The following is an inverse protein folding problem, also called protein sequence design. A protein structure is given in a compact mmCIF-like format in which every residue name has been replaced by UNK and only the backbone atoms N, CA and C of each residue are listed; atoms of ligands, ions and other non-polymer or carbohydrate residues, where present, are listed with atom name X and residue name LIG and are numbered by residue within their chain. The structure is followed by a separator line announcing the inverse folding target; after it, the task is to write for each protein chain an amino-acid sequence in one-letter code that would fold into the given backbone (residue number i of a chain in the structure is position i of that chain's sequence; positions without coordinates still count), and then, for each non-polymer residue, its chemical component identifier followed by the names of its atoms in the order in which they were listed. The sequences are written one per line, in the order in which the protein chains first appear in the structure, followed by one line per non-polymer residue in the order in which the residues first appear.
data_IF_734386052292
#
_entry.id   IF_734386052292
#
_cell.length_a   1.000
_cell.length_b   1.000
_cell.length_c   1.000
_cell.angle_alpha   90.00
_cell.angle_beta   90.00
_cell.angle_gamma   90.00
#
_symmetry.space_group_name_H-M   'P 1'
#
loop_
_entity.id
_entity.type
_entity.pdbx_description
1 polymer ?
#
# COMPACT_ATOMS: atom_id res chain seq x y z
N UNK A 1 22.66 2.71 5.05
CA UNK A 1 21.97 1.72 6.15
C UNK A 1 20.62 1.25 6.41
N UNK A 2 20.08 0.63 5.21
CA UNK A 2 18.53 0.06 5.29
C UNK A 2 18.92 -1.62 5.73
N UNK A 3 20.08 -1.78 5.39
CA UNK A 3 20.05 -3.20 5.78
C UNK A 3 20.28 -4.06 7.36
N UNK A 4 19.87 -2.57 8.11
CA UNK A 4 20.15 -3.57 9.72
C UNK A 4 19.06 -3.32 10.22
N UNK A 5 18.00 -2.10 9.49
CA UNK A 5 16.64 -1.87 9.86
C UNK A 5 15.51 -2.77 9.46
N UNK A 6 15.92 -3.93 9.06
CA UNK A 6 15.07 -5.01 8.63
C UNK A 6 14.62 -5.90 9.67
N UNK A 7 15.76 -5.99 10.67
CA UNK A 7 15.21 -7.79 11.44
C UNK A 7 14.76 -7.47 12.77
N UNK A 8 15.71 -6.09 13.53
CA UNK A 8 14.56 -5.59 14.99
C UNK A 8 13.78 -4.79 14.31
N UNK A 9 13.51 -4.24 13.75
CA UNK A 9 12.80 -2.67 13.07
C UNK A 9 11.70 -3.17 11.99
N UNK A 10 11.97 -4.44 11.47
CA UNK A 10 10.10 -4.72 10.23
C UNK A 10 8.85 -4.71 11.78
N UNK A 11 9.18 -5.22 12.80
CA UNK A 11 7.80 -5.17 13.22
C UNK A 11 7.39 -3.56 13.66
N UNK A 12 8.35 -2.74 14.10
CA UNK A 12 8.49 -1.63 13.97
C UNK A 12 7.69 -0.45 12.34
N UNK A 13 8.05 -1.47 11.34
CA UNK A 13 8.03 -0.51 10.04
C UNK A 13 6.40 -1.34 9.97
N UNK A 14 6.25 -2.39 10.21
CA UNK A 14 4.97 -3.13 10.10
C UNK A 14 3.98 -2.42 10.71
N UNK A 15 3.99 -1.87 12.24
CA UNK A 15 3.10 -1.30 12.47
C UNK A 15 2.56 0.05 12.04
N UNK A 16 4.43 0.73 11.57
CA UNK A 16 3.99 2.26 10.96
C UNK A 16 3.25 1.74 9.60
N UNK A 17 3.33 0.93 8.63
CA UNK A 17 2.36 1.30 7.62
C UNK A 17 0.87 0.89 7.40
N UNK A 18 0.97 -0.13 8.59
CA UNK A 18 -0.27 -0.54 9.30
C UNK A 18 -1.26 0.50 9.25
N UNK A 19 -0.77 1.23 10.06
CA UNK A 19 -1.51 2.59 10.89
C UNK A 19 -1.28 3.63 9.38
N UNK A 20 -0.22 3.74 8.33
CA UNK A 20 -0.51 4.87 7.40
C UNK A 20 -1.01 4.30 6.51
N UNK A 21 -1.51 3.66 6.36
CA UNK A 21 -2.52 2.69 5.00
C UNK A 21 -3.72 2.42 5.76
N UNK A 22 -3.88 2.20 6.87
CA UNK A 22 -5.42 2.29 7.57
C UNK A 22 -6.51 3.07 6.62
N UNK A 23 -7.60 2.38 6.35
CA UNK A 23 -8.17 2.47 5.35
C UNK A 23 -8.21 3.12 3.89
N UNK A 24 -6.99 2.53 3.21
CA UNK A 24 -6.66 2.46 1.95
C UNK A 24 -6.48 1.12 1.69
N UNK A 25 -7.78 0.88 1.20
CA UNK A 25 -7.77 -0.81 0.97
C UNK A 25 -7.19 -0.66 -0.71
N UNK A 26 -7.15 -0.02 -1.79
CA UNK A 26 -6.25 0.34 -3.07
C UNK A 26 -5.65 1.36 -2.91
N UNK A 27 -4.17 1.35 -3.76
CA UNK A 27 -3.07 2.18 -3.40
C UNK A 27 -2.72 1.74 -4.71
N UNK A 28 -1.99 2.73 -5.43
CA UNK A 28 -0.88 3.09 -6.28
C UNK A 28 0.55 2.74 -5.83
N UNK A 29 1.56 2.44 -6.37
CA UNK A 29 2.71 1.70 -5.88
C UNK A 29 3.48 3.35 -5.10
N UNK A 30 3.48 4.21 -6.06
CA UNK A 30 4.35 5.48 -5.32
C UNK A 30 3.33 5.98 -4.30
N UNK A 31 1.83 5.90 -4.28
CA UNK A 31 1.42 6.73 -3.33
C UNK A 31 1.40 6.15 -1.80
N UNK A 32 1.58 4.59 -2.02
CA UNK A 32 1.63 3.82 -0.80
C UNK A 32 3.44 4.39 -0.09
N UNK A 33 4.19 4.09 -1.36
CA UNK A 33 5.45 4.39 -0.95
C UNK A 33 5.97 5.58 -0.14
N UNK A 34 5.20 6.34 -0.64
CA UNK A 34 5.68 8.11 -0.34
C UNK A 34 4.44 7.98 0.94
N UNK A 35 3.44 7.78 1.33
CA UNK A 35 2.74 7.45 2.72
C UNK A 35 3.62 6.64 3.20
N UNK A 36 4.39 5.49 3.15
CA UNK A 36 5.02 4.80 4.17
C UNK A 36 6.12 5.22 5.46
N UNK A 37 7.02 6.65 4.15
CA UNK A 37 8.41 6.80 4.06
C UNK A 37 8.72 8.15 3.83
N UNK A 38 7.61 9.07 3.43
CA UNK A 38 7.66 10.53 2.98
C UNK A 38 8.72 10.62 2.42
N UNK A 39 8.87 9.64 1.48
CA UNK A 39 10.17 9.84 0.55
C UNK A 39 9.47 9.66 -0.89
N UNK A 40 9.84 10.25 -2.05
CA UNK A 40 9.57 10.26 -3.55
C UNK A 40 9.95 9.05 -3.78
N UNK A 41 9.25 8.31 -5.13
CA UNK A 41 10.00 7.40 -5.88
C UNK A 41 11.50 7.36 -6.37
N UNK A 42 11.63 8.81 -7.12
CA UNK A 42 13.12 9.42 -7.83
C UNK A 42 14.52 9.15 -7.27
N UNK A 43 13.36 9.47 -5.69
CA UNK A 43 14.48 9.76 -4.79
C UNK A 43 15.14 8.32 -4.14
N UNK A 44 14.48 6.91 -4.36
CA UNK A 44 15.25 5.70 -4.25
C UNK A 44 15.71 4.86 -5.02
N UNK A 45 16.34 4.04 -5.33
CA UNK A 45 17.20 2.59 -5.39
C UNK A 45 16.19 2.04 -5.80
N UNK A 46 15.96 0.89 -6.83
CA UNK A 46 15.26 -0.12 -7.18
C UNK A 46 15.25 -1.63 -6.51
N UNK A 47 15.99 -1.39 -5.80
CA UNK A 47 15.63 -2.57 -4.66
C UNK A 47 15.21 -2.43 -3.68
N UNK A 48 15.25 -1.01 -3.11
CA UNK A 48 13.97 -1.06 -1.93
C UNK A 48 12.99 -0.67 -2.39
N UNK A 49 12.56 -0.95 -4.05
CA UNK A 49 11.06 -0.67 -4.38
C UNK A 49 10.79 -2.65 -4.34
N UNK A 50 11.71 -3.49 -4.34
CA UNK A 50 11.37 -4.77 -4.73
C UNK A 50 11.12 -4.87 -2.91
N UNK A 51 11.61 -4.70 -1.82
CA UNK A 51 12.01 -4.96 -0.73
C UNK A 51 10.31 -4.15 -0.17
N UNK A 52 10.09 -2.84 -0.28
CA UNK A 52 8.62 -1.87 -0.42
C UNK A 52 7.56 -3.33 -0.78
N UNK A 53 7.58 -3.73 -2.20
CA UNK A 53 6.41 -4.76 -2.67
C UNK A 53 6.43 -6.03 -2.00
N UNK A 54 7.19 -6.57 -1.50
CA UNK A 54 6.97 -7.75 -0.28
C UNK A 54 6.53 -6.96 0.80
N UNK A 55 6.92 -5.94 1.50
CA UNK A 55 6.45 -5.06 2.59
C UNK A 55 4.58 -4.95 2.50
N UNK A 56 4.05 -4.40 1.15
CA UNK A 56 2.40 -4.78 0.85
C UNK A 56 2.15 -5.90 0.60
N UNK A 57 2.82 -6.98 -0.02
CA UNK A 57 2.19 -8.56 0.12
C UNK A 57 2.20 -8.99 1.71
N UNK A 58 3.27 -8.60 2.95
CA UNK A 58 2.74 -8.79 3.72
C UNK A 58 1.79 -8.24 4.47
N UNK A 59 1.75 -6.89 4.53
CA UNK A 59 0.50 -5.96 4.60
C UNK A 59 -0.72 -6.66 3.73
N UNK A 60 -0.74 -8.13 3.48
CA UNK A 60 -1.73 -8.47 2.48
C UNK A 60 -2.44 -7.51 1.19
N UNK A 61 -2.00 -7.01 1.01
CA UNK A 61 -2.09 -6.24 -0.45
C UNK A 61 -1.65 -7.07 -1.79
N UNK A 62 -2.41 -7.40 -2.81
CA UNK A 62 -2.08 -8.16 -4.06
C UNK A 62 -2.08 -7.25 -5.03
N UNK A 63 -1.30 -7.65 -6.13
CA UNK A 63 -1.10 -6.78 -7.36
C UNK A 63 -2.18 -6.86 -8.25
N UNK A 64 -2.78 -6.26 -8.97
CA UNK A 64 -3.77 -5.63 -9.81
C UNK A 64 -3.12 -4.85 -10.97
N UNK A 65 -4.25 -5.04 -12.39
CA UNK A 65 -4.44 -4.74 -13.46
C UNK A 65 -5.86 -3.86 -13.19
N UNK A 66 -5.90 -2.69 -13.49
CA UNK A 66 -7.08 -2.26 -13.66
C UNK A 66 -7.66 -1.41 -14.54
N UNK A 67 -8.47 -1.75 -15.75
CA UNK A 67 -8.59 -1.05 -16.93
C UNK A 67 -9.38 0.24 -16.45
N UNK A 68 -9.09 1.21 -16.56
CA UNK A 68 -9.92 2.43 -16.04
C UNK A 68 -10.91 2.70 -17.84
N UNK A 69 -12.58 2.94 -17.04
CA UNK A 69 -13.46 2.97 -18.39
C UNK A 69 -13.15 4.41 -19.31
N UNK A 70 -12.95 4.43 -19.96
CA UNK A 70 -12.79 5.16 -21.29
C UNK A 70 -10.78 5.84 -21.30
N UNK A 71 -10.17 5.16 -20.60
CA UNK A 71 -8.90 5.01 -20.85
C UNK A 71 -8.63 4.24 -21.17
N UNK A 72 -7.15 4.40 -22.27
CA UNK A 72 -6.32 3.10 -23.48
C UNK A 72 -5.65 2.70 -22.33
N UNK A 73 -5.52 2.94 -21.19
CA UNK A 73 -4.01 2.62 -20.15
C UNK A 73 -4.46 1.61 -19.09
N UNK A 74 -3.73 0.41 -19.51
CA UNK A 74 -4.35 -0.21 -17.85
C UNK A 74 -3.80 0.75 -16.45
N UNK A 75 -4.19 0.58 -15.49
CA UNK A 75 -3.57 1.32 -14.61
C UNK A 75 -3.32 -0.04 -13.60
N UNK A 76 -1.92 -0.04 -12.69
CA UNK A 76 -1.15 -0.91 -12.20
C UNK A 76 -1.10 -0.53 -10.40
N UNK A 77 -2.16 -1.26 -9.59
CA UNK A 77 -2.72 -0.43 -7.97
C UNK A 77 -1.87 -2.35 -7.70
N UNK A 78 -2.55 -2.05 -6.26
CA UNK A 78 -2.38 -2.51 -5.23
C UNK A 78 -3.61 -2.95 -4.11
N UNK A 79 -4.17 -3.78 -4.38
CA UNK A 79 -5.26 -4.18 -3.41
C UNK A 79 -5.49 -5.18 -2.09
N UNK A 80 -5.97 -4.81 -1.03
CA UNK A 80 -6.40 -6.04 -0.07
C UNK A 80 -7.05 -5.82 0.80
N UNK A 81 -7.86 -6.76 1.41
CA UNK A 81 -8.86 -6.75 2.15
C UNK A 81 -9.51 -6.10 3.02
N UNK A 82 -10.48 -5.38 3.79
CA UNK A 82 -10.57 -4.80 5.03
C UNK A 82 -10.15 -4.98 5.85
N UNK A 83 -9.52 -4.54 7.69
CA UNK A 83 -9.03 -4.86 8.54
C UNK A 83 -9.91 -4.27 9.39
N UNK A 84 -9.97 -4.54 11.09
CA UNK A 84 -10.56 -3.90 12.01
C UNK A 84 -9.71 -2.75 12.39
N UNK A 85 -8.61 -1.92 11.76
CA UNK A 85 -7.77 -1.04 11.78
C UNK A 85 -8.81 -0.03 10.64
N UNK A 86 -8.88 -0.33 9.77
CA UNK A 86 -9.42 0.58 8.64
C UNK A 86 -11.26 1.49 9.15
N UNK A 87 -11.76 0.29 9.63
CA UNK A 87 -12.66 0.81 10.38
C UNK A 87 -12.73 2.12 11.54
N UNK A 88 -11.51 2.00 11.95
CA UNK A 88 -11.31 3.02 12.95
C UNK A 88 -10.81 4.26 12.45
N UNK A 89 -10.12 4.20 11.20
CA UNK A 89 -9.75 5.21 10.74
C UNK A 89 -10.37 5.84 9.41
N UNK A 90 -11.67 5.04 9.30
CA UNK A 90 -12.15 5.41 8.62
C UNK A 90 -13.92 5.90 9.03
N UNK A 91 -13.96 6.12 10.29
CA UNK A 91 -15.15 6.45 11.37
C UNK A 91 -15.79 7.64 10.79
N UNK A 92 -15.17 8.14 10.30
CA UNK A 92 -16.14 9.27 9.90
C UNK A 92 -15.71 9.87 8.29
N UNK A 93 -15.74 8.85 7.21
CA UNK A 93 -15.73 8.73 6.17
C UNK A 93 -16.16 7.41 5.38
N UNK A 94 -16.76 7.54 4.23
CA UNK A 94 -17.88 6.75 3.47
C UNK A 94 -17.00 5.66 3.21
N UNK A 95 -17.15 4.13 3.59
CA UNK A 95 -16.13 3.07 3.56
C UNK A 95 -16.53 2.86 1.64
N UNK A 96 -15.35 3.24 0.94
CA UNK A 96 -15.66 2.96 -0.62
C UNK A 96 -15.03 1.95 -0.44
N UNK A 97 -15.80 0.48 -0.92
CA UNK A 97 -15.42 -0.99 -1.10
C UNK A 97 -16.01 -0.98 -2.53
N UNK A 98 -14.83 -1.06 -3.44
CA UNK A 98 -14.59 -1.23 -4.66
C UNK A 98 -15.33 -2.70 -5.45
N UNK A 99 -16.69 -2.68 -5.16
CA UNK A 99 -17.38 -3.56 -5.76
C UNK A 99 -17.12 -3.98 -6.84
N UNK A 100 -15.74 -5.37 -7.33
CA UNK A 100 -15.60 -6.16 -8.65
C UNK A 100 -17.37 -6.58 -8.81
N UNK A 101 -17.55 -5.81 -9.98
CA UNK A 101 -18.80 -6.81 -10.49
C UNK A 101 -18.12 -7.85 -11.27
N UNK A 102 -18.64 -9.12 -11.14
CA UNK A 102 -18.17 -9.88 -11.84
C UNK A 102 -19.10 -10.20 -13.46
#
# INVERSE_FOLDING_TARGET
MIGKLIDDDRAHAMRLGIHRLAGHQVVGLAEAFHACTDLELNEVAPEHLVEFKQFLVDLGYEEMWVAQLGRPKMQHLWCRGPWPIDYRANKDRDFTAYVLMS
#
